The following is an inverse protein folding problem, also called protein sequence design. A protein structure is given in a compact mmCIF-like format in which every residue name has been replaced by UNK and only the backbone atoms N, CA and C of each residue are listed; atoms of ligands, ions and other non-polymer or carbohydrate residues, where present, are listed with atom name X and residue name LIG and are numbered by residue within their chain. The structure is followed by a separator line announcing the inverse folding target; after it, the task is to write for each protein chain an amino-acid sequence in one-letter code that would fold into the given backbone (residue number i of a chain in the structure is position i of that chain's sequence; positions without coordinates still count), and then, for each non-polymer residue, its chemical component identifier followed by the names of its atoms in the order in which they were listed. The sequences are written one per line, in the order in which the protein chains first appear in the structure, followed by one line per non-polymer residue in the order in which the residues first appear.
data_IF_560471642727
#
_entry.id   IF_560471642727
#
_cell.length_a   1.000
_cell.length_b   1.000
_cell.length_c   1.000
_cell.angle_alpha   90.00
_cell.angle_beta   90.00
_cell.angle_gamma   90.00
#
_symmetry.space_group_name_H-M   'P 1'
#
loop_
_entity.id
_entity.type
_entity.pdbx_description
1 polymer ?
#
# COMPACT_ATOMS: atom_id res chain seq x y z
N UNK A 1 33.30 -0.06 1.98
CA UNK A 1 33.03 -1.41 2.97
C UNK A 1 32.32 -2.69 2.42
N UNK A 2 32.99 -3.79 2.99
CA UNK A 2 32.09 -5.00 2.65
C UNK A 2 31.34 -5.06 3.12
N UNK A 3 30.01 -5.02 3.05
CA UNK A 3 28.54 -5.49 3.85
C UNK A 3 28.81 -6.66 4.31
N UNK A 4 28.37 -6.50 5.85
CA UNK A 4 27.90 -8.32 6.70
C UNK A 4 26.48 -8.39 6.86
N UNK A 5 26.67 -9.56 6.70
CA UNK A 5 25.02 -9.90 6.56
C UNK A 5 25.28 -10.71 8.32
N UNK A 6 24.16 -10.58 9.36
CA UNK A 6 23.66 -10.66 10.41
C UNK A 6 22.58 -12.11 10.65
N UNK A 7 22.73 -13.07 10.88
CA UNK A 7 21.80 -14.23 11.18
C UNK A 7 21.31 -14.69 12.43
N UNK A 8 20.55 -14.61 13.30
CA UNK A 8 20.18 -15.27 14.46
C UNK A 8 19.88 -16.71 14.07
N UNK A 9 20.84 -17.32 15.45
CA UNK A 9 20.38 -18.84 15.37
C UNK A 9 19.26 -19.07 16.50
N UNK A 10 18.04 -19.71 15.47
CA UNK A 10 16.86 -20.14 16.00
C UNK A 10 16.55 -21.13 16.71
N UNK A 11 17.33 -22.09 16.34
CA UNK A 11 17.73 -23.47 17.18
C UNK A 11 19.29 -23.91 18.12
N UNK A 12 19.16 -24.44 18.55
CA UNK A 12 20.86 -24.92 19.36
C UNK A 12 21.67 -25.33 18.03
N UNK A 13 22.38 -25.23 18.12
CA UNK A 13 23.91 -25.75 17.22
C UNK A 13 24.20 -27.02 17.90
N UNK A 14 23.67 -28.34 17.76
CA UNK A 14 23.92 -29.74 18.17
C UNK A 14 25.22 -30.23 17.90
N UNK A 15 26.35 -29.09 16.91
CA UNK A 15 27.62 -30.34 16.66
C UNK A 15 28.21 -29.47 15.34
N UNK A 16 28.88 -29.71 14.81
CA UNK A 16 29.39 -29.69 13.43
C UNK A 16 28.15 -30.02 12.62
N UNK A 17 28.02 -29.19 11.58
CA UNK A 17 26.98 -28.90 10.44
C UNK A 17 25.69 -28.38 10.94
N UNK A 18 25.55 -27.36 12.04
CA UNK A 18 24.05 -26.89 12.70
C UNK A 18 24.01 -25.51 11.83
N UNK A 19 24.98 -25.00 11.36
CA UNK A 19 25.41 -23.80 10.19
C UNK A 19 26.12 -23.97 9.37
N UNK A 20 25.65 -23.12 8.07
CA UNK A 20 26.85 -23.06 7.08
C UNK A 20 28.15 -22.60 7.08
N UNK A 21 29.18 -23.94 7.72
CA UNK A 21 30.34 -23.35 7.74
C UNK A 21 31.14 -23.03 6.42
N UNK A 22 30.75 -21.95 5.52
CA UNK A 22 31.41 -22.26 4.01
C UNK A 22 32.48 -21.04 4.07
N UNK A 23 33.14 -20.89 3.17
CA UNK A 23 34.04 -19.31 2.71
C UNK A 23 33.45 -18.01 3.50
N UNK A 24 32.40 -17.80 3.49
CA UNK A 24 31.91 -16.88 3.67
C UNK A 24 31.39 -16.65 5.49
N UNK A 25 31.84 -17.32 6.20
CA UNK A 25 31.28 -17.41 7.54
C UNK A 25 32.54 -16.94 8.44
N UNK A 26 32.28 -15.60 8.59
CA UNK A 26 33.12 -14.74 9.40
C UNK A 26 33.23 -15.17 11.15
N UNK A 27 32.42 -14.84 11.59
CA UNK A 27 31.97 -15.26 13.45
C UNK A 27 30.68 -15.19 13.78
N UNK A 28 31.04 -15.73 15.11
CA UNK A 28 30.07 -16.03 15.80
C UNK A 28 30.07 -14.71 17.10
N UNK A 29 28.39 -13.79 17.15
CA UNK A 29 28.96 -12.83 18.39
C UNK A 29 27.25 -13.72 19.24
N UNK A 30 27.64 -13.20 20.41
CA UNK A 30 27.29 -13.26 21.60
C UNK A 30 26.35 -12.34 21.81
N UNK A 31 24.93 -12.23 22.02
CA UNK A 31 24.11 -11.31 22.34
C UNK A 31 23.36 -11.60 23.17
N UNK A 32 21.77 -11.10 23.41
CA UNK A 32 20.91 -11.38 24.71
C UNK A 32 19.96 -12.34 24.13
N UNK A 33 20.19 -13.26 22.81
CA UNK A 33 19.51 -14.17 22.15
C UNK A 33 19.91 -15.23 22.85
N UNK A 34 18.92 -16.50 22.96
CA UNK A 34 19.53 -18.10 23.28
C UNK A 34 20.59 -18.35 23.01
N UNK A 35 20.89 -18.52 21.63
CA UNK A 35 21.87 -18.90 20.80
C UNK A 35 22.83 -17.83 19.98
N UNK A 36 22.97 -16.71 19.96
CA UNK A 36 23.51 -15.59 19.59
C UNK A 36 22.95 -15.55 18.03
N UNK A 37 24.25 -14.70 17.49
CA UNK A 37 24.01 -14.09 16.22
C UNK A 37 25.18 -14.51 15.41
N UNK A 38 25.50 -15.08 13.74
CA UNK A 38 26.24 -15.48 12.76
C UNK A 38 26.76 -14.42 11.95
N UNK A 39 27.87 -14.18 11.49
CA UNK A 39 28.31 -12.99 10.63
C UNK A 39 28.79 -13.65 9.14
N UNK A 40 28.56 -13.11 8.20
CA UNK A 40 28.74 -13.95 7.06
C UNK A 40 28.77 -12.56 6.18
N UNK A 41 30.14 -12.74 4.92
CA UNK A 41 30.75 -11.62 4.28
C UNK A 41 29.50 -11.44 3.09
N UNK A 42 29.14 -12.49 2.90
CA UNK A 42 27.76 -12.64 1.79
C UNK A 42 27.00 -13.16 2.38
N UNK A 43 25.46 -12.80 1.57
CA UNK A 43 23.89 -13.14 1.56
C UNK A 43 24.29 -14.32 1.66
N UNK A 44 23.56 -15.49 2.69
CA UNK A 44 22.73 -16.89 2.74
C UNK A 44 21.71 -16.66 1.99
N UNK A 45 21.73 -18.01 0.85
CA UNK A 45 19.93 -18.08 0.25
C UNK A 45 19.36 -18.55 1.12
N UNK A 46 17.69 -18.11 0.46
CA UNK A 46 16.61 -18.24 1.34
C UNK A 46 16.51 -19.99 1.97
N UNK A 47 16.80 -20.60 1.06
CA UNK A 47 16.81 -22.41 0.81
C UNK A 47 17.70 -22.68 2.33
N UNK A 48 18.67 -21.58 2.18
CA UNK A 48 19.57 -21.96 3.74
C UNK A 48 19.06 -21.88 4.74
N UNK A 49 18.99 -20.41 4.91
CA UNK A 49 18.40 -19.63 5.91
C UNK A 49 17.25 -20.68 6.33
N UNK A 50 16.03 -21.55 6.01
CA UNK A 50 15.23 -22.25 6.15
C UNK A 50 15.94 -23.66 7.14
N UNK A 51 16.49 -24.20 6.17
CA UNK A 51 17.10 -25.96 6.13
C UNK A 51 18.53 -25.45 7.36
N UNK A 52 19.06 -24.11 7.96
CA UNK A 52 19.87 -23.95 9.18
C UNK A 52 18.44 -23.01 9.95
N UNK A 53 17.60 -22.85 10.24
CA UNK A 53 16.67 -22.48 11.01
C UNK A 53 17.29 -20.91 11.25
N UNK A 54 17.72 -20.18 10.13
CA UNK A 54 18.17 -18.95 10.34
C UNK A 54 17.13 -17.89 10.57
N UNK A 55 17.10 -16.60 11.33
CA UNK A 55 16.60 -15.39 11.40
C UNK A 55 17.34 -14.18 10.56
N UNK A 56 17.14 -13.87 9.99
CA UNK A 56 17.92 -12.92 9.15
C UNK A 56 17.46 -11.77 9.70
N UNK A 57 18.72 -11.24 9.89
CA UNK A 57 18.45 -9.56 10.44
C UNK A 57 19.05 -8.33 9.62
N UNK A 58 19.96 -8.69 8.96
CA UNK A 58 20.25 -7.50 7.93
C UNK A 58 18.99 -7.24 6.77
N UNK A 59 18.77 -8.66 6.62
CA UNK A 59 17.79 -8.38 5.05
C UNK A 59 16.61 -7.98 5.93
N UNK A 60 16.33 -7.80 6.93
CA UNK A 60 14.52 -7.76 7.64
C UNK A 60 14.78 -6.14 7.79
N UNK A 61 16.40 -5.74 8.61
CA UNK A 61 16.55 -3.99 8.60
C UNK A 61 16.25 -3.45 6.82
N UNK A 62 16.62 -4.23 6.11
CA UNK A 62 16.02 -3.51 4.72
C UNK A 62 14.75 -3.59 4.23
N UNK A 63 14.19 -3.98 4.91
CA UNK A 63 12.28 -4.27 4.25
C UNK A 63 11.25 -4.24 4.94
N UNK A 64 11.74 -3.83 6.60
CA UNK A 64 10.74 -3.77 7.41
C UNK A 64 10.46 -2.28 7.12
N UNK A 65 9.08 -1.23 7.12
CA UNK A 65 8.11 -0.52 6.72
C UNK A 65 8.06 -0.53 5.34
N UNK A 66 9.04 -1.56 4.53
CA UNK A 66 8.42 -1.07 2.96
C UNK A 66 7.52 -1.81 2.51
N UNK A 67 6.68 -1.28 1.28
CA UNK A 67 5.42 -1.72 0.60
C UNK A 67 6.57 -2.72 -0.21
N UNK A 68 5.61 -3.92 -0.94
CA UNK A 68 5.73 -5.17 -1.70
C UNK A 68 4.74 -4.82 -2.71
N UNK A 69 4.72 -5.07 -4.24
CA UNK A 69 3.32 -5.23 -4.92
C UNK A 69 3.67 -6.97 -5.15
N UNK A 70 2.93 -7.49 -5.22
CA UNK A 70 2.60 -9.15 -5.27
C UNK A 70 2.72 -9.16 -7.01
N UNK A 71 3.23 -9.89 -7.63
CA UNK A 71 3.51 -9.89 -9.18
C UNK A 71 2.07 -10.03 -9.45
N UNK A 72 1.32 -9.10 -10.48
CA UNK A 72 -0.13 -9.46 -11.29
C UNK A 72 -1.04 -9.60 -10.52
N UNK A 73 -0.92 -8.51 -9.56
CA UNK A 73 -1.71 -7.86 -8.90
C UNK A 73 -1.59 -6.40 -8.58
N UNK A 74 -2.51 -5.58 -8.64
CA UNK A 74 -2.27 -4.09 -8.44
C UNK A 74 -2.64 -3.53 -6.41
N UNK A 75 -2.62 -4.67 -5.88
CA UNK A 75 -2.62 -5.11 -4.45
C UNK A 75 -0.91 -4.69 -3.85
N UNK A 76 -1.09 -4.06 -2.56
CA UNK A 76 0.22 -3.63 -2.36
C UNK A 76 0.33 -4.10 -0.73
N UNK A 77 1.41 -4.87 -0.21
CA UNK A 77 1.59 -5.21 1.04
C UNK A 77 2.24 -4.51 1.87
N UNK A 78 2.30 -3.86 3.15
CA UNK A 78 3.02 -3.21 4.04
C UNK A 78 3.62 -3.78 5.14
N UNK A 79 5.01 -4.26 4.67
CA UNK A 79 6.01 -5.29 5.79
C UNK A 79 6.46 -4.60 6.66
N UNK A 80 6.11 -5.10 7.83
CA UNK A 80 6.21 -4.76 9.42
C UNK A 80 7.42 -5.80 9.76
N UNK A 81 8.40 -5.92 10.37
CA UNK A 81 8.79 -6.76 11.17
C UNK A 81 8.67 -6.59 12.98
N UNK A 82 8.46 -7.73 13.17
CA UNK A 82 7.74 -8.03 14.62
C UNK A 82 8.61 -8.92 14.96
N UNK A 83 9.19 -8.68 16.40
CA UNK A 83 10.12 -9.61 17.24
C UNK A 83 9.40 -10.40 18.26
N UNK A 84 9.17 -11.52 18.38
CA UNK A 84 8.70 -12.77 19.41
C UNK A 84 9.52 -12.11 20.53
N UNK A 85 9.00 -13.14 21.74
CA UNK A 85 9.47 -12.74 23.00
C UNK A 85 10.94 -13.70 23.14
N UNK A 86 11.12 -14.66 22.17
CA UNK A 86 12.33 -14.78 21.96
C UNK A 86 13.18 -14.60 20.98
N UNK A 87 13.26 -13.35 20.82
CA UNK A 87 14.00 -12.11 19.82
C UNK A 87 14.36 -12.32 18.69
N UNK A 88 13.54 -13.68 18.18
CA UNK A 88 13.41 -13.81 16.24
C UNK A 88 12.04 -12.93 15.99
N UNK A 89 12.73 -12.65 14.65
CA UNK A 89 11.61 -11.61 13.79
C UNK A 89 10.62 -12.71 12.80
N UNK A 90 9.39 -12.26 12.64
CA UNK A 90 8.67 -12.15 12.09
C UNK A 90 8.10 -11.93 11.15
N UNK A 91 7.51 -11.60 9.91
CA UNK A 91 6.83 -10.17 9.01
C UNK A 91 5.29 -10.42 8.80
N UNK A 92 5.02 -8.97 9.76
CA UNK A 92 3.53 -8.83 9.55
C UNK A 92 3.03 -8.25 8.02
N UNK A 93 2.75 -9.02 7.00
CA UNK A 93 2.16 -8.50 5.72
C UNK A 93 1.07 -7.92 5.88
N UNK A 94 0.23 -6.30 5.72
CA UNK A 94 -0.61 -5.74 6.06
C UNK A 94 -1.34 -5.27 4.46
N UNK A 95 -2.47 -5.52 4.13
CA UNK A 95 -2.95 -4.87 3.13
C UNK A 95 -4.00 -4.01 3.27
N UNK A 96 -4.64 -2.58 2.51
CA UNK A 96 -4.96 -1.42 3.03
C UNK A 96 -5.42 -0.92 2.15
N UNK A 97 -6.69 -0.17 2.39
CA UNK A 97 -7.91 -0.33 1.61
C UNK A 97 -8.46 1.51 2.29
N UNK A 98 -7.94 2.89 1.78
CA UNK A 98 -8.45 3.70 2.12
C UNK A 98 -8.36 3.75 3.68
N UNK A 99 -7.26 3.49 4.10
CA UNK A 99 -6.80 3.37 5.62
C UNK A 99 -7.32 2.26 6.71
N UNK A 100 -8.16 1.63 5.70
CA UNK A 100 -8.67 0.44 6.63
C UNK A 100 -7.99 -1.16 6.11
N UNK A 101 -7.72 -2.11 6.97
CA UNK A 101 -6.67 -3.09 7.04
C UNK A 101 -7.72 -4.31 6.30
N UNK A 102 -7.88 -4.19 4.87
CA UNK A 102 -8.60 -5.21 4.14
C UNK A 102 -8.11 -6.79 4.49
N UNK A 103 -6.71 -7.44 4.48
CA UNK A 103 -5.90 -8.12 4.80
C UNK A 103 -4.69 -8.37 5.46
N UNK A 104 -4.35 -9.23 6.38
CA UNK A 104 -3.03 -9.41 7.26
C UNK A 104 -2.82 -10.81 6.95
N UNK A 105 -1.45 -11.13 6.96
CA UNK A 105 -0.98 -12.03 6.95
C UNK A 105 0.90 -12.06 8.28
N UNK A 106 0.84 -13.30 8.90
CA UNK A 106 1.84 -13.14 9.37
C UNK A 106 2.87 -14.38 8.58
N UNK A 107 3.63 -13.92 8.19
CA UNK A 107 4.85 -14.67 7.55
C UNK A 107 6.38 -15.04 8.08
N UNK A 108 6.63 -15.94 7.81
CA UNK A 108 8.56 -16.29 8.36
C UNK A 108 9.19 -15.09 7.30
N UNK A 109 10.61 -14.87 7.79
CA UNK A 109 11.35 -14.37 7.38
C UNK A 109 11.97 -14.39 6.07
N UNK A 110 11.84 -15.78 6.46
CA UNK A 110 12.75 -16.49 5.08
C UNK A 110 11.79 -16.88 3.83
N UNK A 111 10.28 -17.07 4.26
CA UNK A 111 9.31 -16.94 2.94
C UNK A 111 9.27 -15.58 2.47
N UNK A 112 9.40 -14.74 3.09
CA UNK A 112 9.61 -12.66 2.50
C UNK A 112 10.60 -12.83 1.28
N UNK A 113 11.80 -13.12 1.76
CA UNK A 113 12.88 -13.50 1.46
C UNK A 113 13.00 -14.17 0.15
N UNK A 114 12.51 -15.56 0.22
CA UNK A 114 12.03 -15.99 -0.57
C UNK A 114 11.42 -15.28 -1.90
N UNK A 115 10.03 -15.05 -1.55
CA UNK A 115 9.35 -14.80 -2.74
C UNK A 115 9.74 -13.11 -3.12
N UNK A 116 10.95 -12.25 -2.75
CA UNK A 116 11.62 -11.37 -3.26
C UNK A 116 12.55 -11.83 -4.28
N UNK A 117 13.48 -13.00 -3.76
CA UNK A 117 14.23 -13.41 -4.91
C UNK A 117 13.80 -13.72 -5.84
N UNK A 118 12.35 -14.82 -5.82
CA UNK A 118 11.85 -15.27 -7.03
C UNK A 118 11.29 -14.42 -8.28
N UNK A 119 10.81 -13.28 -7.47
CA UNK A 119 10.55 -11.95 -7.87
C UNK A 119 8.77 -11.76 -7.85
N UNK A 120 8.35 -12.74 -7.12
CA UNK A 120 7.62 -12.70 -6.75
C UNK A 120 6.36 -11.78 -5.94
N UNK A 121 7.39 -11.09 -5.09
CA UNK A 121 7.14 -10.11 -4.26
C UNK A 121 8.25 -8.93 -4.82
N UNK A 122 7.88 -7.71 -5.27
CA UNK A 122 9.32 -6.82 -5.70
C UNK A 122 8.95 -5.44 -4.74
N UNK A 123 9.82 -5.33 -3.91
CA UNK A 123 9.61 -3.82 -3.27
C UNK A 123 9.75 -3.10 -3.87
N UNK A 124 8.78 -1.90 -3.25
CA UNK A 124 8.47 -0.50 -3.66
C UNK A 124 8.79 0.47 -2.91
N UNK A 125 10.24 1.12 -3.02
CA UNK A 125 10.21 2.61 -2.04
C UNK A 125 8.84 3.87 -1.83
N UNK A 126 8.72 4.34 -1.04
CA UNK A 126 7.58 5.13 -0.85
C UNK A 126 7.64 6.31 -1.72
N UNK A 127 8.82 6.41 -2.38
CA UNK A 127 8.59 7.46 -3.72
C UNK A 127 7.80 6.66 -4.85
N UNK A 128 8.41 5.47 -4.83
CA UNK A 128 7.96 4.67 -6.39
C UNK A 128 6.49 4.02 -6.55
N UNK A 129 5.93 4.52 -5.18
CA UNK A 129 4.03 4.36 -5.69
C UNK A 129 3.33 4.83 -7.07
N UNK A 130 3.73 6.32 -7.54
CA UNK A 130 3.36 6.91 -8.52
C UNK A 130 4.24 6.64 -9.57
N UNK A 131 5.55 6.19 -9.33
CA UNK A 131 6.83 5.83 -10.43
C UNK A 131 6.13 5.01 -11.30
N UNK A 132 5.16 3.67 -10.00
CA UNK A 132 4.99 2.15 -10.33
C UNK A 132 4.23 2.42 -11.45
N UNK A 133 2.83 2.98 -11.31
CA UNK A 133 1.42 3.52 -11.90
C UNK A 133 2.22 3.92 -13.00
N UNK A 134 2.90 4.99 -13.07
CA UNK A 134 3.31 5.83 -14.19
C UNK A 134 3.93 4.89 -15.64
N UNK A 135 4.73 3.84 -14.50
CA UNK A 135 5.40 2.87 -16.04
C UNK A 135 4.55 1.82 -16.07
N UNK A 136 3.72 1.82 -15.54
CA UNK A 136 2.09 0.55 -15.72
C UNK A 136 1.50 1.26 -17.12
N UNK A 137 1.39 2.48 -16.73
CA UNK A 137 0.34 3.44 -17.89
C UNK A 137 1.54 3.46 -18.56
N UNK A 138 2.61 3.71 -18.96
CA UNK A 138 3.62 4.05 -20.31
C UNK A 138 3.82 2.19 -20.63
N UNK A 139 3.63 1.55 -20.04
CA UNK A 139 4.04 0.36 -20.58
C UNK A 139 3.02 -0.35 -21.54
N UNK A 140 2.02 0.38 -21.34
CA UNK A 140 1.05 0.19 -22.67
C UNK A 140 1.58 0.55 -23.92
N UNK A 141 2.60 1.23 -24.09
CA UNK A 141 3.31 2.07 -25.54
C UNK A 141 4.65 0.87 -25.98
N UNK A 142 4.86 0.00 -24.85
CA UNK A 142 5.83 -0.31 -25.16
C UNK A 142 6.25 -0.96 -26.23
N UNK A 143 5.23 -1.54 -26.88
CA UNK A 143 5.14 -2.07 -28.27
C UNK A 143 5.79 -0.94 -29.25
N UNK A 144 5.32 0.28 -29.45
CA UNK A 144 5.79 1.14 -29.94
C UNK A 144 7.30 1.22 -29.98
N UNK A 145 7.48 1.19 -28.56
CA UNK A 145 8.91 1.67 -28.45
C UNK A 145 10.03 0.45 -28.87
N UNK A 146 9.20 -0.51 -28.88
CA UNK A 146 10.11 -1.62 -29.71
C UNK A 146 10.16 -1.52 -31.04
N UNK A 147 9.39 -0.99 -31.47
CA UNK A 147 8.70 -0.81 -33.21
C UNK A 147 9.72 0.66 -33.54
N UNK A 148 10.31 1.13 -32.74
CA UNK A 148 11.26 2.56 -32.75
C UNK A 148 12.65 1.43 -32.79
N UNK A 149 12.72 0.97 -31.53
CA UNK A 149 14.33 0.55 -31.58
C UNK A 149 14.36 -0.61 -32.68
N UNK A 150 13.49 -1.26 -33.32
CA UNK A 150 13.88 -1.70 -34.84
C UNK A 150 14.15 -1.25 -35.52
N UNK A 151 13.88 0.02 -35.67
CA UNK A 151 13.92 1.02 -37.06
C UNK A 151 12.87 0.39 -37.86
N UNK A 152 11.89 -0.47 -37.42
CA UNK A 152 10.21 -0.08 -37.90
C UNK A 152 8.89 0.97 -37.81
N UNK A 153 9.51 1.71 -37.08
CA UNK A 153 8.92 3.10 -36.99
C UNK A 153 10.08 4.36 -36.37
N UNK A 154 9.63 5.65 -37.36
CA UNK A 154 10.75 6.70 -36.79
C UNK A 154 10.05 7.28 -35.45
N UNK A 155 10.93 8.03 -34.94
CA UNK A 155 10.66 8.83 -33.46
C UNK A 155 8.92 9.43 -34.03
N UNK A 156 8.89 9.98 -35.14
CA UNK A 156 8.13 10.89 -35.55
C UNK A 156 6.95 10.03 -35.78
N UNK A 157 6.74 8.95 -36.40
CA UNK A 157 5.78 7.95 -36.49
C UNK A 157 5.16 7.48 -35.38
N UNK A 158 6.10 7.20 -34.03
CA UNK A 158 5.57 6.38 -32.85
C UNK A 158 5.24 7.50 -32.39
N UNK A 159 5.39 8.52 -32.21
CA UNK A 159 4.63 9.69 -31.19
C UNK A 159 3.05 10.02 -31.87
N UNK A 160 2.76 9.85 -33.92
CA UNK A 160 1.78 9.30 -33.91
C UNK A 160 0.50 8.67 -33.75
N UNK A 161 1.08 7.35 -33.29
CA UNK A 161 1.19 5.97 -33.20
C UNK A 161 0.47 6.31 -31.52
N UNK A 162 1.35 6.39 -30.67
CA UNK A 162 1.08 6.83 -28.97
C UNK A 162 -0.13 8.04 -29.50
N UNK A 163 -0.85 9.06 -29.69
CA UNK A 163 -1.79 9.78 -29.99
C UNK A 163 -2.98 8.91 -30.08
N UNK A 164 -3.03 7.79 -31.11
CA UNK A 164 -4.00 7.51 -31.88
C UNK A 164 -4.52 6.20 -30.78
N UNK A 165 -3.79 5.85 -29.73
CA UNK A 165 -3.77 4.65 -29.01
C UNK A 165 -4.68 5.65 -27.74
N UNK A 166 -3.82 6.87 -27.33
CA UNK A 166 -4.32 7.39 -26.49
C UNK A 166 -6.18 8.20 -26.94
N UNK A 167 -6.34 8.23 -28.21
CA UNK A 167 -7.70 8.84 -28.64
C UNK A 167 -8.64 7.69 -29.13
N UNK A 168 -8.37 6.39 -29.43
CA UNK A 168 -9.15 5.37 -29.07
C UNK A 168 -9.36 4.49 -27.92
N UNK A 169 -8.62 4.59 -26.97
CA UNK A 169 -9.02 4.77 -25.74
C UNK A 169 -9.95 5.44 -24.79
N UNK A 170 -9.52 6.76 -25.20
CA UNK A 170 -10.10 8.23 -24.74
C UNK A 170 -10.34 9.17 -25.80
N UNK A 171 -12.02 9.39 -26.54
CA UNK A 171 -11.60 10.65 -27.61
C UNK A 171 -11.74 11.78 -27.02
N UNK A 172 -11.74 11.99 -26.21
CA UNK A 172 -11.40 13.62 -24.83
C UNK A 172 -10.25 13.49 -24.19
N UNK A 173 -9.54 12.52 -24.28
CA UNK A 173 -8.13 12.77 -23.90
C UNK A 173 -7.06 14.04 -23.90
N UNK A 174 -7.03 14.86 -25.01
CA UNK A 174 -6.77 15.73 -25.76
C UNK A 174 -7.79 17.12 -25.14
N UNK A 175 -8.92 16.93 -25.17
CA UNK A 175 -9.61 17.81 -24.79
C UNK A 175 -9.25 18.97 -23.41
N UNK A 176 -9.63 20.52 -24.26
CA UNK A 176 -8.99 21.42 -22.96
C UNK A 176 -9.81 21.59 -22.37
N UNK A 177 -10.52 21.47 -22.02
CA UNK A 177 -11.68 21.51 -20.66
C UNK A 177 -11.91 20.69 -19.92
N UNK A 178 -11.76 18.99 -20.60
CA UNK A 178 -11.70 17.63 -19.70
C UNK A 178 -10.63 16.52 -19.62
N UNK A 179 -9.81 16.95 -20.52
CA UNK A 179 -8.95 15.82 -21.04
C UNK A 179 -7.11 16.74 -20.42
N UNK A 180 -6.35 15.58 -20.78
CA UNK A 180 -4.99 15.64 -20.45
C UNK A 180 -4.12 17.22 -20.07
N UNK A 181 -4.60 18.00 -21.10
CA UNK A 181 -4.69 19.49 -21.15
C UNK A 181 -5.06 20.57 -20.03
N UNK A 182 -6.38 19.96 -19.38
CA UNK A 182 -6.76 20.53 -18.29
C UNK A 182 -6.48 20.35 -17.27
N UNK A 183 -6.50 18.67 -16.97
CA UNK A 183 -5.55 17.98 -16.07
C UNK A 183 -4.24 18.80 -15.66
N UNK A 184 -3.14 19.22 -16.50
CA UNK A 184 -2.35 19.48 -16.21
C UNK A 184 -2.32 21.17 -15.57
N UNK A 185 -3.07 22.15 -16.12
CA UNK A 185 -3.44 22.88 -16.02
C UNK A 185 -3.73 23.01 -14.72
N UNK A 186 -4.59 22.41 -14.02
CA UNK A 186 -5.24 22.31 -12.71
C UNK A 186 -3.95 21.56 -11.63
N UNK A 187 -2.80 20.95 -12.39
CA UNK A 187 -1.98 20.48 -11.11
C UNK A 187 -0.88 21.93 -11.17
N UNK A 188 -0.66 22.34 -12.25
CA UNK A 188 0.10 24.20 -12.12
C UNK A 188 -0.76 24.95 -11.01
N UNK A 189 -1.88 25.18 -11.29
CA UNK A 189 -2.39 25.93 -10.46
C UNK A 189 -2.46 24.99 -8.87
N UNK A 190 -2.45 23.89 -8.83
CA UNK A 190 -2.09 23.38 -7.54
C UNK A 190 -0.55 23.47 -6.89
N UNK A 191 0.20 23.12 -7.77
CA UNK A 191 1.51 23.80 -7.30
C UNK A 191 1.51 24.98 -6.96
N UNK A 192 0.64 26.19 -6.87
CA UNK A 192 0.79 27.88 -6.17
C UNK A 192 0.07 27.43 -5.33
N UNK A 193 -1.05 26.23 -4.80
CA UNK A 193 -1.39 26.48 -3.64
C UNK A 193 -0.11 26.28 -2.83
N UNK A 194 0.42 27.83 -1.73
CA UNK A 194 1.75 28.07 -1.29
C UNK A 194 2.18 27.07 -0.55
N UNK A 195 2.94 25.77 -0.58
CA UNK A 195 3.33 24.62 0.38
C UNK A 195 4.54 25.78 1.32
N UNK A 196 4.33 27.11 1.70
CA UNK A 196 4.99 27.98 1.81
C UNK A 196 4.00 28.21 3.18
N UNK A 197 2.93 28.57 3.11
CA UNK A 197 1.10 29.01 4.07
C UNK A 197 1.24 28.03 4.81
N UNK A 198 1.37 26.48 4.77
CA UNK A 198 0.99 25.33 5.35
C UNK A 198 2.00 25.39 6.05
N UNK A 199 3.62 25.15 5.55
CA UNK A 199 4.61 24.56 6.37
C UNK A 199 4.90 26.04 7.20
N UNK A 200 4.07 27.20 7.14
CA UNK A 200 4.88 28.43 8.08
C UNK A 200 3.77 28.29 8.88
N UNK A 201 2.38 27.94 8.65
CA UNK A 201 1.15 27.69 9.57
C UNK A 201 1.29 27.02 10.85
N UNK A 202 2.18 25.45 10.52
CA UNK A 202 2.36 25.03 11.68
C UNK A 202 3.73 24.74 12.06
N UNK A 203 4.64 25.84 11.74
CA UNK A 203 5.81 26.69 12.26
C UNK A 203 5.18 27.33 13.66
N UNK A 204 4.23 28.27 13.06
CA UNK A 204 3.58 29.11 14.41
C UNK A 204 2.81 28.33 15.29
N UNK A 205 1.90 27.55 15.00
CA UNK A 205 1.21 26.71 15.60
C UNK A 205 2.19 25.92 16.81
N UNK A 206 3.37 25.29 16.69
CA UNK A 206 4.17 24.59 17.26
C UNK A 206 5.28 25.80 18.32
N UNK A 207 5.45 27.01 17.90
CA UNK A 207 5.95 27.92 18.61
C UNK A 207 5.21 28.16 20.07
N UNK A 208 3.85 28.58 19.52
CA UNK A 208 2.54 28.65 20.08
C UNK A 208 2.54 27.61 20.93
N UNK A 209 2.86 26.33 20.76
CA UNK A 209 2.83 25.32 21.76
C UNK A 209 3.56 25.26 22.86
N UNK A 210 5.19 25.49 22.18
CA UNK A 210 6.25 25.91 23.31
C UNK A 210 5.76 27.15 24.16
N UNK A 211 5.58 28.39 23.84
CA UNK A 211 5.00 29.41 24.62
C UNK A 211 3.98 29.05 25.76
N UNK A 212 3.00 28.63 25.73
CA UNK A 212 1.95 27.99 25.98
C UNK A 212 2.32 26.80 27.38
N UNK A 213 3.16 25.70 26.46
CA UNK A 213 3.76 24.84 27.83
C UNK A 213 4.41 25.77 28.88
N UNK A 214 5.27 26.74 28.55
CA UNK A 214 6.07 27.72 29.30
C UNK A 214 5.50 28.47 30.29
N UNK A 215 4.04 29.12 29.83
CA UNK A 215 3.18 29.70 30.36
C UNK A 215 2.45 28.69 31.72
N UNK A 216 2.22 27.23 31.40
CA UNK A 216 1.61 26.21 31.87
C UNK A 216 2.72 26.13 33.18
N UNK A 217 4.02 25.64 33.22
CA UNK A 217 4.94 25.18 34.12
C UNK A 217 5.41 26.19 34.68
N UNK A 218 5.21 27.93 34.60
CA UNK A 218 5.23 29.04 35.33
C UNK A 218 4.02 28.99 36.56
N UNK A 219 2.34 28.53 35.89
CA UNK A 219 1.57 28.69 36.84
C UNK A 219 1.71 27.45 37.42
N UNK A 220 2.34 26.45 37.32
CA UNK A 220 2.46 25.08 38.10
C UNK A 220 3.36 25.55 39.11
N UNK A 221 4.33 26.12 39.29
CA UNK A 221 5.30 26.41 39.98
C UNK A 221 4.93 27.56 40.89
N UNK A 222 3.97 27.71 41.06
CA UNK A 222 3.19 28.82 41.97
C UNK A 222 3.40 30.33 42.18
N UNK A 223 3.96 31.00 40.95
CA UNK A 223 4.22 32.06 40.89
C UNK A 223 2.31 33.01 41.31
N UNK A 224 2.01 33.07 42.65
CA UNK A 224 1.13 34.00 42.83
C UNK A 224 1.08 35.05 42.47
N UNK A 225 1.89 36.12 43.17
CA UNK A 225 1.93 37.43 42.40
C UNK A 225 1.63 37.33 41.09
N UNK A 226 1.66 36.70 40.43
CA UNK A 226 1.78 36.75 38.39
C UNK A 226 0.72 35.78 38.17
N UNK A 227 -0.16 35.11 39.49
CA UNK A 227 -0.93 34.24 38.36
C UNK A 227 -2.11 34.41 37.16
N UNK A 228 -2.77 35.79 38.03
CA UNK A 228 -3.65 36.83 37.05
C UNK A 228 -3.41 36.95 35.60
N UNK A 229 -2.05 37.52 35.77
CA UNK A 229 -1.25 37.84 34.41
C UNK A 229 -1.10 36.72 33.43
N UNK A 230 -0.04 36.12 34.22
CA UNK A 230 -0.15 34.17 33.53
C UNK A 230 -1.04 33.35 32.90
N UNK A 231 -2.45 33.43 33.62
CA UNK A 231 -3.86 32.84 33.42
C UNK A 231 -4.24 33.33 31.73
N UNK A 232 -4.22 34.73 32.28
CA UNK A 232 -4.66 35.28 30.82
C UNK A 232 -3.49 35.35 29.71
N UNK A 233 -2.65 35.40 29.70
CA UNK A 233 -1.88 35.09 28.61
C UNK A 233 -1.91 33.83 28.24
N UNK A 234 -2.00 32.77 28.74
CA UNK A 234 -2.11 31.31 28.85
C UNK A 234 -3.52 31.19 27.93
N UNK A 235 -4.76 32.16 28.01
CA UNK A 235 -5.84 31.95 27.46
C UNK A 235 -5.75 32.50 26.01
N UNK A 236 -5.05 33.38 25.91
CA UNK A 236 -4.85 34.43 25.12
C UNK A 236 -3.77 33.15 23.78
N UNK A 237 -3.11 32.84 24.11
CA UNK A 237 -2.18 31.83 23.09
C UNK A 237 -2.67 31.10 22.80
N UNK A 238 -3.85 30.29 23.55
CA UNK A 238 -4.58 28.96 23.48
C UNK A 238 -5.77 29.61 22.30
N UNK A 239 -6.28 30.39 22.67
CA UNK A 239 -6.91 30.78 21.43
C UNK A 239 -6.23 31.24 19.96
N UNK A 240 -5.64 32.06 20.48
CA UNK A 240 -4.69 32.27 18.81
C UNK A 240 -3.81 30.65 18.18
N UNK A 241 -3.90 29.81 18.92
CA UNK A 241 -3.56 28.98 18.60
C UNK A 241 -4.37 27.86 17.95
N UNK A 242 -5.73 27.86 18.61
CA UNK A 242 -7.13 27.46 17.62
C UNK A 242 -7.31 28.26 16.70
N UNK A 243 -7.35 29.28 16.45
CA UNK A 243 -7.51 30.10 15.36
C UNK A 243 -7.17 29.66 13.78
N UNK A 244 -5.07 29.23 14.47
CA UNK A 244 -4.58 28.81 13.25
C UNK A 244 -4.90 27.06 12.85
N UNK A 245 -5.32 26.50 14.02
CA UNK A 245 -5.37 25.35 13.68
C UNK A 245 -6.92 25.41 12.39
N UNK A 246 -8.20 26.14 13.13
CA UNK A 246 -9.16 25.96 12.17
C UNK A 246 -8.76 26.91 10.77
N UNK A 247 -8.13 27.76 10.70
CA UNK A 247 -7.66 27.65 9.24
C UNK A 247 -6.44 26.90 8.49
N UNK A 248 -5.53 25.95 9.19
CA UNK A 248 -5.37 24.93 8.54
C UNK A 248 -5.93 24.18 8.09
N UNK A 249 -7.17 23.82 9.31
CA UNK A 249 -8.32 22.44 8.85
C UNK A 249 -8.98 23.05 7.23
N UNK A 250 -9.22 24.45 7.36
CA UNK A 250 -9.92 24.73 6.33
C UNK A 250 -9.35 24.99 4.92
N UNK A 251 -7.95 24.73 4.85
CA UNK A 251 -7.01 24.65 3.55
C UNK A 251 -6.70 23.27 3.47
N UNK A 252 -6.90 22.33 3.90
CA UNK A 252 -6.94 20.87 4.01
C UNK A 252 -8.13 20.69 3.34
N UNK A 253 -9.22 20.93 3.68
CA UNK A 253 -10.64 21.27 3.07
C UNK A 253 -10.87 21.66 1.67
N UNK A 254 -10.25 22.43 2.14
CA UNK A 254 -9.89 23.15 0.29
C UNK A 254 -9.36 22.08 -0.78
N UNK A 255 -8.01 22.22 -0.24
CA UNK A 255 -6.93 20.83 -0.82
C UNK A 255 -7.44 19.19 -1.18
N UNK A 256 -8.65 19.19 -0.61
CA UNK A 256 -9.17 17.75 -0.88
C UNK A 256 -10.43 17.58 -1.25
N UNK A 257 -11.08 19.05 -1.54
CA UNK A 257 -12.28 19.40 -2.34
C UNK A 257 -12.32 18.63 -3.75
N UNK A 258 -11.14 19.19 -4.82
CA UNK A 258 -11.57 18.16 -6.05
C UNK A 258 -11.58 16.99 -5.98
N UNK A 259 -10.67 16.10 -5.21
CA UNK A 259 -10.53 14.43 -5.30
C UNK A 259 -11.60 14.01 -4.52
N UNK A 260 -12.72 14.82 -4.00
CA UNK A 260 -13.82 14.14 -3.78
C UNK A 260 -14.50 13.98 -4.58
N UNK A 261 -15.09 15.14 -5.42
CA UNK A 261 -16.02 15.59 -6.28
C UNK A 261 -16.17 14.80 -7.50
N UNK A 262 -14.74 14.50 -7.92
CA UNK A 262 -13.84 13.62 -9.39
C UNK A 262 -14.33 11.88 -9.07
N UNK A 263 -13.92 11.69 -7.38
CA UNK A 263 -14.11 10.04 -7.11
C UNK A 263 -15.90 9.97 -7.11
N UNK A 264 -16.97 10.86 -6.74
CA UNK A 264 -18.18 10.59 -6.69
C UNK A 264 -18.33 10.65 -8.41
N UNK A 265 -17.87 11.75 -9.20
CA UNK A 265 -18.43 11.83 -10.64
C UNK A 265 -17.95 10.10 -11.13
N UNK A 266 -17.22 9.57 -11.16
CA UNK A 266 -16.51 8.80 -11.43
C UNK A 266 -17.46 7.11 -11.01
N UNK A 267 -17.79 7.31 -9.69
CA UNK A 267 -18.50 5.91 -9.26
C UNK A 267 -19.95 6.14 -9.81
N UNK A 268 -20.55 7.39 -10.20
CA UNK A 268 -21.70 7.48 -11.08
C UNK A 268 -21.75 7.25 -12.49
N UNK A 269 -20.74 7.20 -12.95
CA UNK A 269 -20.91 6.53 -14.32
C UNK A 269 -20.28 5.60 -14.54
N UNK A 270 -19.69 4.59 -13.76
CA UNK A 270 -19.62 3.56 -13.53
C UNK A 270 -20.79 2.60 -13.59
N UNK A 271 -21.69 3.18 -12.68
CA UNK A 271 -23.60 2.27 -12.69
C UNK A 271 -24.12 2.41 -13.83
N UNK A 272 -23.47 3.63 -14.56
CA UNK A 272 -24.78 3.48 -15.78
C UNK A 272 -24.38 2.34 -16.77
N UNK A 273 -23.39 1.81 -17.28
CA UNK A 273 -22.69 0.74 -18.43
C UNK A 273 -22.87 -0.77 -17.68
N UNK A 274 -23.72 -1.16 -16.98
CA UNK A 274 -23.98 -2.43 -16.80
C UNK A 274 -25.28 -3.04 -17.71
N UNK A 275 -24.94 -3.90 -19.11
CA UNK A 275 -25.44 -4.10 -19.78
C UNK A 275 -25.33 -5.94 -20.01
N UNK A 276 -26.84 -6.40 -19.88
CA UNK A 276 -26.68 -7.69 -19.96
C UNK A 276 -26.68 -8.59 -20.93
N UNK A 277 -25.39 -9.44 -21.35
CA UNK A 277 -24.61 -10.10 -22.55
C UNK A 277 -26.00 -10.55 -23.46
N UNK A 278 -26.53 -11.80 -22.87
CA UNK A 278 -27.39 -12.94 -22.85
C UNK A 278 -28.31 -13.17 -22.29
N UNK A 279 -29.34 -13.89 -22.65
CA UNK A 279 -31.12 -14.43 -21.51
C UNK A 279 -30.88 -15.62 -22.00
N UNK A 280 -31.11 -16.72 -21.71
CA UNK A 280 -31.09 -18.22 -21.43
C UNK A 280 -32.06 -18.71 -20.64
N UNK A 281 -33.53 -18.81 -20.90
CA UNK A 281 -34.60 -18.78 -20.06
C UNK A 281 -34.37 -17.75 -19.08
N UNK A 282 -34.37 -18.02 -17.89
CA UNK A 282 -34.37 -16.95 -16.70
C UNK A 282 -33.23 -16.71 -16.39
N UNK A 283 -32.02 -17.22 -17.04
CA UNK A 283 -30.56 -16.90 -16.59
C UNK A 283 -29.95 -15.56 -17.53
N UNK A 284 -29.83 -15.06 -17.18
CA UNK A 284 -28.93 -13.38 -17.59
C UNK A 284 -27.25 -13.44 -17.19
N UNK A 285 -26.57 -13.45 -18.24
CA UNK A 285 -25.32 -13.21 -17.01
C UNK A 285 -25.03 -12.04 -17.95
N UNK A 286 -24.04 -11.53 -16.73
CA UNK A 286 -23.52 -10.07 -17.28
C UNK A 286 -21.36 -10.52 -17.05
N UNK A 287 -21.15 -9.60 -18.66
CA UNK A 287 -19.23 -9.54 -18.15
C UNK A 287 -19.69 -8.59 -16.98
N UNK A 288 -18.59 -9.19 -16.21
CA UNK A 288 -18.35 -8.36 -15.19
C UNK A 288 -16.43 -7.60 -15.70
N UNK A 289 -16.31 -7.30 -16.95
CA UNK A 289 -15.00 -6.78 -16.92
C UNK A 289 -13.85 -5.33 -16.38
N UNK A 290 -15.30 -5.23 -15.90
CA UNK A 290 -14.68 -3.48 -14.81
C UNK A 290 -15.29 -3.46 -13.72
N UNK A 291 -15.68 -4.45 -12.29
CA UNK A 291 -16.22 -4.09 -11.22
C UNK A 291 -14.57 -4.42 -10.63
N UNK A 292 -14.06 -2.95 -9.89
CA UNK A 292 -13.20 -3.23 -8.48
C UNK A 292 -13.77 -4.51 -7.73
N UNK A 293 -12.88 -5.23 -7.61
CA UNK A 293 -13.19 -6.83 -6.69
C UNK A 293 -13.76 -6.43 -5.32
N UNK A 294 -14.53 -5.61 -5.27
CA UNK A 294 -14.70 -5.85 -3.41
C UNK A 294 -15.62 -6.63 -3.69
N UNK A 295 -14.89 -8.02 -2.79
CA UNK A 295 -15.22 -8.81 -1.99
C UNK A 295 -15.97 -9.59 -2.60
N UNK A 296 -16.36 -10.60 -3.16
CA UNK A 296 -17.43 -11.43 -3.29
C UNK A 296 -17.13 -12.47 -2.34
N UNK A 297 -18.26 -12.47 -1.00
CA UNK A 297 -17.87 -13.46 0.01
C UNK A 297 -18.71 -14.56 -0.17
N UNK A 298 -18.13 -15.57 -1.01
CA UNK A 298 -18.70 -17.13 -0.92
C UNK A 298 -18.88 -18.17 -0.27
N UNK A 299 -19.60 -19.35 0.63
CA UNK A 299 -19.12 -20.05 1.32
C UNK A 299 -19.47 -21.12 0.23
N UNK A 300 -18.57 -22.15 0.50
CA UNK A 300 -18.83 -23.46 -0.21
C UNK A 300 -19.70 -24.11 0.74
N UNK A 301 -20.85 -24.35 0.80
CA UNK A 301 -21.66 -25.31 1.38
C UNK A 301 -21.61 -26.96 1.38
N UNK A 302 -21.56 -27.16 0.44
CA UNK A 302 -20.99 -28.52 0.15
C UNK A 302 -20.37 -28.95 -0.47
N UNK A 303 -19.43 -30.16 -0.54
CA UNK A 303 -18.63 -30.78 -1.24
C UNK A 303 -19.06 -32.52 -1.56
N UNK A 304 -19.38 -33.09 -2.59
CA UNK A 304 -19.70 -34.16 -3.02
C UNK A 304 -18.94 -34.63 -3.82
N UNK A 305 -18.07 -35.76 -3.66
CA UNK A 305 -17.39 -36.85 -4.11
C UNK A 305 -18.04 -37.59 -5.32
N UNK A 306 -17.95 -37.86 -6.87
CA UNK A 306 -18.53 -38.52 -7.25
C UNK A 306 -17.51 -38.83 -8.87
N UNK A 307 -17.48 -40.63 -8.39
CA UNK A 307 -16.01 -40.94 -9.73
C UNK A 307 -15.56 -40.52 -11.18
N UNK A 308 -16.44 -39.15 -11.74
CA UNK A 308 -16.09 -39.48 -13.06
C UNK A 308 -15.63 -37.70 -13.26
N UNK A 309 -15.77 -36.93 -12.27
CA UNK A 309 -16.06 -34.65 -12.46
C UNK A 309 -16.37 -34.46 -11.33
N UNK A 310 -15.48 -33.60 -10.49
CA UNK A 310 -15.41 -32.23 -9.79
C UNK A 310 -16.63 -31.57 -10.30
N UNK A 311 -17.34 -31.14 -9.90
CA UNK A 311 -18.62 -30.19 -9.57
C UNK A 311 -19.26 -29.41 -8.50
N UNK A 312 -18.76 -28.26 -8.61
CA UNK A 312 -18.62 -26.97 -7.52
C UNK A 312 -20.18 -26.38 -7.51
N UNK A 313 -20.95 -26.22 -6.48
CA UNK A 313 -21.79 -25.57 -6.02
C UNK A 313 -21.22 -24.07 -5.59
N UNK A 314 -20.88 -23.12 -5.78
CA UNK A 314 -20.56 -21.91 -5.16
C UNK A 314 -21.64 -20.74 -5.10
N UNK A 315 -22.27 -20.62 -3.96
CA UNK A 315 -23.13 -19.67 -3.50
C UNK A 315 -22.61 -18.56 -3.40
N UNK A 316 -23.17 -17.67 -3.83
CA UNK A 316 -22.11 -16.10 -4.03
C UNK A 316 -23.20 -15.15 -3.20
N UNK A 317 -22.70 -14.55 -2.43
CA UNK A 317 -23.80 -12.98 -2.15
C UNK A 317 -22.97 -11.94 -2.02
N UNK A 318 -23.72 -10.89 -2.85
CA UNK A 318 -23.13 -9.46 -2.32
C UNK A 318 -24.03 -8.85 -0.80
N UNK A 319 -22.90 -8.31 0.04
CA UNK A 319 -23.58 -7.82 1.36
C UNK A 319 -23.06 -5.88 0.73
N UNK A 320 -24.24 -4.86 1.05
CA UNK A 320 -23.75 -3.75 0.99
C UNK A 320 -23.85 -2.96 2.17
N UNK A 321 -23.63 -2.02 2.44
CA UNK A 321 -22.77 -1.66 4.06
C UNK A 321 -23.82 -1.23 4.66
N UNK A 322 -25.16 -1.76 4.52
CA UNK A 322 -26.80 -1.45 5.03
C UNK A 322 -26.93 -3.27 5.95
N UNK A 323 -25.51 -4.19 4.99
CA UNK A 323 -25.76 -5.40 5.65
C UNK A 323 -27.43 -6.09 5.28
N UNK A 324 -27.62 -5.51 3.80
CA UNK A 324 -28.52 -6.51 3.29
C UNK A 324 -28.48 -7.17 2.26
N UNK A 325 -28.88 -8.18 1.64
CA UNK A 325 -28.59 -9.32 0.39
C UNK A 325 -28.73 -8.91 -0.24
N UNK A 326 -28.38 -8.89 -1.38
CA UNK A 326 -29.22 -8.58 -3.04
C UNK A 326 -29.78 -9.94 -3.42
N UNK A 327 -29.73 -11.07 -2.83
CA UNK A 327 -29.87 -12.38 -3.47
C UNK A 327 -30.88 -13.10 -3.02
N UNK A 328 -31.97 -13.00 -2.82
CA UNK A 328 -33.04 -13.93 -1.82
C UNK A 328 -32.55 -15.79 -2.26
N UNK A 329 -32.54 -16.53 -1.41
CA UNK A 329 -32.79 -17.72 -1.57
C UNK A 329 -33.55 -18.94 -2.01
N UNK A 330 -34.76 -18.09 -1.74
CA UNK A 330 -36.15 -19.02 -1.75
C UNK A 330 -36.61 -19.20 -3.07
N UNK A 331 -36.33 -19.16 -3.99
CA UNK A 331 -36.82 -19.14 -5.48
C UNK A 331 -36.62 -20.08 -6.32
N UNK A 332 -35.03 -20.40 -6.48
CA UNK A 332 -34.16 -21.19 -7.49
C UNK A 332 -33.74 -22.32 -6.65
N UNK A 333 -34.61 -23.33 -6.29
CA UNK A 333 -33.95 -24.58 -6.10
C UNK A 333 -34.12 -25.55 -6.69
N UNK A 334 -32.60 -25.58 -7.84
CA UNK A 334 -32.58 -27.15 -8.09
C UNK A 334 -30.84 -27.73 -8.14
N UNK A 335 -30.90 -29.00 -7.90
CA UNK A 335 -29.79 -29.34 -7.66
C UNK A 335 -29.50 -30.33 -8.78
N UNK A 336 -28.19 -30.24 -9.19
CA UNK A 336 -27.52 -31.36 -10.13
C UNK A 336 -26.44 -32.47 -8.97
#
# INVERSE_FOLDING_TARGET
MMSEYKYHLTLRPFGIGSYPKNDNFLRFEKDETKFGVLVYSKRIDSEKIDHYSLSPITEIEQIDGKKVNVSKTSDYWHLKAVKNPQGYYFIEATQYDDDEVIDKATITTADVIRNIEIGRWILVDENDSDLSKAIEIETEHKQTLEDVASGKLTPDEAIIETVKDHLEESPDYYDSEKGLPAMEERLKEDDNIPTETYGSLQLQINDLHKEISKRSDLIRQGQLDRFGILQKEFDDLSNERNILIRKQDDLLKLKSKPAMEERLKSESELNKNITPLFKVGNFVKYEIDDMPTRTAYGQIVKVMDFDTEFAYRVDAYFKNDSGKVLFDQEKNNEVY
#
